data_IF_398820221208
#
_entry.id   IF_398820221208
#
_cell.length_a   1.000
_cell.length_b   1.000
_cell.length_c   1.000
_cell.angle_alpha   90.00
_cell.angle_beta   90.00
_cell.angle_gamma   90.00
#
_symmetry.space_group_name_H-M   'P 1'
#
loop_
_entity.id
_entity.type
_entity.pdbx_description
1 polymer ?
#
# COMPACT_ATOMS: atom_id res chain seq x y z
N UNK A 1 8.64 -30.61 21.07
CA UNK A 1 9.04 -29.25 20.95
C UNK A 1 8.38 -28.58 19.76
N UNK A 2 7.74 -27.45 19.85
CA UNK A 2 7.34 -26.93 18.97
C UNK A 2 8.25 -27.01 17.28
N UNK A 3 7.88 -27.21 16.24
CA UNK A 3 8.97 -26.65 15.33
C UNK A 3 9.24 -25.33 14.98
N UNK A 4 10.68 -25.17 15.16
CA UNK A 4 11.18 -23.34 15.45
C UNK A 4 11.75 -23.55 13.80
N UNK A 5 11.88 -22.16 12.99
CA UNK A 5 12.35 -22.08 11.78
C UNK A 5 13.48 -20.92 11.91
N UNK A 6 14.28 -20.99 11.14
CA UNK A 6 15.72 -20.07 11.37
C UNK A 6 15.82 -18.85 10.50
N UNK A 7 14.24 -18.87 10.07
CA UNK A 7 14.52 -17.48 9.21
C UNK A 7 14.02 -16.15 9.92
N UNK A 8 14.39 -15.16 9.77
CA UNK A 8 14.18 -13.89 10.00
C UNK A 8 13.13 -13.18 9.97
N UNK A 9 12.30 -12.45 10.35
CA UNK A 9 10.91 -12.06 10.05
C UNK A 9 11.26 -10.67 9.96
N UNK A 10 10.48 -10.15 8.57
CA UNK A 10 10.80 -8.95 8.51
C UNK A 10 9.91 -7.78 8.69
N UNK A 11 9.32 -7.19 9.49
CA UNK A 11 8.20 -6.11 10.29
C UNK A 11 8.16 -5.60 9.10
N UNK A 12 6.81 -5.07 8.62
CA UNK A 12 6.03 -4.37 8.14
C UNK A 12 4.75 -3.53 8.53
N UNK A 13 4.94 -2.24 8.02
CA UNK A 13 3.49 -1.57 8.82
C UNK A 13 2.45 -1.72 7.90
N UNK A 14 1.28 -1.93 8.53
CA UNK A 14 -0.20 -2.08 8.39
C UNK A 14 -0.96 -0.89 8.50
N UNK A 15 -1.54 -0.29 7.35
CA UNK A 15 -2.13 0.60 7.57
C UNK A 15 -3.61 -0.26 6.76
N UNK A 16 -4.33 -0.04 7.51
CA UNK A 16 -5.88 -0.89 7.32
C UNK A 16 -6.86 0.42 7.49
N UNK A 17 -7.74 0.41 6.34
CA UNK A 17 -8.41 1.65 6.41
C UNK A 17 -9.85 1.05 5.67
N UNK A 18 -10.64 1.54 6.37
CA UNK A 18 -12.24 1.66 6.58
C UNK A 18 -13.35 2.70 5.60
N UNK A 19 -13.38 2.38 4.66
CA UNK A 19 -13.91 3.46 4.09
C UNK A 19 -15.19 4.46 4.90
N UNK A 20 -15.19 5.25 5.78
CA UNK A 20 -16.10 6.02 6.31
C UNK A 20 -16.87 6.77 5.91
N UNK A 21 -17.86 7.26 5.32
CA UNK A 21 -18.74 7.54 4.66
C UNK A 21 -19.09 9.09 5.11
N UNK A 22 -19.06 10.13 4.32
CA UNK A 22 -19.97 11.34 4.25
C UNK A 22 -18.70 12.56 4.56
N UNK A 23 -17.81 12.53 3.66
CA UNK A 23 -17.62 14.14 2.42
C UNK A 23 -16.04 13.89 1.53
N UNK A 24 -16.35 13.86 0.55
CA UNK A 24 -15.08 13.90 -0.50
C UNK A 24 -15.15 12.60 -1.22
N UNK A 25 -14.84 12.83 -2.39
CA UNK A 25 -14.46 11.38 -3.10
C UNK A 25 -12.71 11.65 -3.88
N UNK A 26 -12.07 10.25 -3.95
CA UNK A 26 -10.82 9.97 -4.76
C UNK A 26 -9.90 10.48 -3.39
N UNK A 27 -8.85 11.20 -4.00
CA UNK A 27 -7.70 11.42 -2.98
C UNK A 27 -8.28 12.59 -1.70
N UNK A 28 -9.26 13.58 -1.92
CA UNK A 28 -9.45 14.15 -0.67
C UNK A 28 -9.97 13.33 0.28
N UNK A 29 -10.68 12.45 -0.25
CA UNK A 29 -11.69 11.52 0.38
C UNK A 29 -11.32 11.02 1.79
N UNK A 30 -11.66 11.27 3.49
CA UNK A 30 -11.47 11.52 4.67
C UNK A 30 -11.40 9.77 5.22
N UNK A 31 -10.35 9.19 5.39
CA UNK A 31 -11.01 7.47 5.93
C UNK A 31 -10.67 7.33 7.11
N UNK A 32 -10.92 6.53 8.02
CA UNK A 32 -10.80 6.24 9.34
C UNK A 32 -9.64 5.01 8.99
N UNK A 33 -8.93 5.13 10.01
CA UNK A 33 -7.63 4.85 9.58
C UNK A 33 -7.04 3.56 10.92
N UNK A 34 -6.43 2.81 10.88
CA UNK A 34 -5.49 1.67 11.75
C UNK A 34 -4.46 1.38 11.55
N UNK A 35 -3.44 1.17 12.38
CA UNK A 35 -1.90 0.97 12.28
C UNK A 35 -2.15 -0.38 12.88
N UNK A 36 -0.83 -1.21 12.58
CA UNK A 36 -0.69 -2.49 12.94
C UNK A 36 0.73 -2.69 12.49
N UNK A 37 1.58 -3.34 13.11
CA UNK A 37 2.87 -4.11 12.19
C UNK A 37 2.53 -5.57 12.24
N UNK A 38 3.03 -5.85 11.08
CA UNK A 38 2.79 -7.63 10.82
C UNK A 38 4.28 -7.97 10.61
N UNK A 39 4.58 -8.63 11.62
CA UNK A 39 5.81 -9.98 11.18
C UNK A 39 5.33 -11.51 10.38
N UNK A 40 5.45 -10.96 9.36
CA UNK A 40 5.33 -11.86 7.85
C UNK A 40 3.71 -11.97 7.82
N UNK A 41 3.36 -12.99 8.56
CA UNK A 41 2.03 -12.87 8.46
C UNK A 41 1.32 -12.62 10.20
N UNK A 42 1.69 -12.47 10.96
CA UNK A 42 1.29 -12.31 11.80
C UNK A 42 1.41 -10.67 12.25
N UNK A 43 0.02 -10.18 12.39
CA UNK A 43 -0.39 -8.87 12.89
C UNK A 43 -0.51 -8.74 14.32
N UNK A 44 0.52 -7.71 14.86
CA UNK A 44 0.51 -7.56 16.02
C UNK A 44 -0.08 -5.59 16.70
N UNK A 45 -0.92 -5.94 17.37
CA UNK A 45 -0.83 -4.25 18.20
C UNK A 45 -0.05 -4.00 18.54
N UNK A 46 0.26 -2.20 19.04
CA UNK A 46 1.27 -1.95 20.23
C UNK A 46 0.96 -2.24 20.98
N UNK A 47 -0.31 -3.25 22.15
CA UNK A 47 0.23 -3.57 23.31
C UNK A 47 0.77 -5.17 22.86
N UNK A 48 0.41 -5.94 21.84
CA UNK A 48 1.01 -7.12 21.85
C UNK A 48 2.68 -7.03 21.83
N UNK A 49 3.04 -6.16 21.03
CA UNK A 49 4.39 -5.70 20.88
C UNK A 49 5.29 -5.03 22.14
N UNK A 50 4.29 -4.36 22.91
CA UNK A 50 4.75 -4.12 24.02
C UNK A 50 4.99 -5.29 25.42
N UNK A 51 3.89 -6.28 24.96
CA UNK A 51 4.08 -7.61 26.07
C UNK A 51 5.35 -8.54 25.38
N UNK A 52 5.06 -8.53 24.21
CA UNK A 52 6.44 -9.60 23.47
C UNK A 52 7.84 -9.06 23.79
N UNK A 53 7.78 -7.78 23.69
CA UNK A 53 8.93 -6.74 23.79
C UNK A 53 9.70 -6.93 25.38
N UNK A 54 9.34 -7.49 26.07
CA UNK A 54 9.39 -7.77 27.99
C UNK A 54 9.91 -9.30 27.68
N UNK A 55 9.52 -10.39 26.91
CA UNK A 55 9.92 -11.67 26.72
C UNK A 55 11.24 -11.88 26.66
N UNK A 56 11.91 -12.78 27.38
CA UNK A 56 13.54 -13.38 27.05
C UNK A 56 13.87 -13.73 25.69
N UNK A 57 12.93 -14.19 25.27
CA UNK A 57 12.90 -14.94 23.82
C UNK A 57 11.38 -14.60 22.89
N UNK A 58 11.34 -13.93 22.02
CA UNK A 58 10.30 -12.63 21.68
C UNK A 58 9.92 -14.14 20.49
N UNK A 59 8.95 -14.46 20.22
CA UNK A 59 8.68 -15.25 19.76
C UNK A 59 7.24 -15.37 18.68
N UNK A 60 6.60 -14.90 17.43
CA UNK A 60 5.57 -15.32 16.72
C UNK A 60 5.06 -16.47 16.16
N UNK A 61 4.01 -16.90 16.08
CA UNK A 61 3.62 -18.02 15.36
C UNK A 61 2.90 -17.81 13.91
N UNK A 62 4.69 -18.10 12.81
CA UNK A 62 3.89 -17.95 11.46
C UNK A 62 3.61 -19.01 10.82
N UNK A 63 2.34 -19.41 9.84
CA UNK A 63 2.67 -20.50 8.82
C UNK A 63 2.54 -21.84 10.01
N UNK A 64 1.93 -21.88 11.54
CA UNK A 64 2.14 -23.14 12.11
C UNK A 64 3.59 -23.56 12.84
N UNK A 65 4.80 -22.28 12.79
CA UNK A 65 6.10 -22.37 12.95
C UNK A 65 5.97 -21.62 14.42
N UNK A 66 7.31 -21.65 15.35
CA UNK A 66 7.50 -20.30 16.03
C UNK A 66 8.41 -20.06 15.13
N UNK A 67 8.86 -18.23 14.94
CA UNK A 67 10.01 -17.66 14.44
C UNK A 67 10.05 -16.99 15.67
N UNK A 68 11.22 -16.65 15.65
CA UNK A 68 12.02 -15.47 16.39
C UNK A 68 12.01 -14.29 16.08
N UNK A 69 12.01 -12.88 17.13
CA UNK A 69 11.81 -11.74 16.61
C UNK A 69 13.05 -11.03 17.16
N UNK A 70 13.77 -10.48 16.90
CA UNK A 70 14.62 -9.16 16.94
C UNK A 70 13.87 -8.65 18.45
N UNK A 71 14.76 -8.04 19.16
CA UNK A 71 14.21 -7.13 20.47
C UNK A 71 14.47 -5.47 19.34
N UNK A 72 15.24 -5.78 18.46
CA UNK A 72 15.59 -4.38 17.90
C UNK A 72 14.01 -4.10 17.06
N UNK A 73 13.59 -5.36 16.24
CA UNK A 73 12.63 -5.27 15.43
C UNK A 73 11.40 -4.65 16.01
N UNK A 74 10.55 -5.48 17.24
CA UNK A 74 9.96 -4.84 18.06
C UNK A 74 9.97 -3.63 18.74
N UNK A 75 11.19 -3.02 18.97
CA UNK A 75 11.36 -1.83 19.34
C UNK A 75 10.86 -0.63 18.06
N UNK A 76 11.69 -0.95 16.87
CA UNK A 76 11.22 0.09 15.89
C UNK A 76 9.62 -0.16 14.99
N UNK A 77 9.23 -1.43 15.94
CA UNK A 77 7.96 -1.14 15.20
C UNK A 77 7.28 -0.43 16.49
N UNK A 78 7.39 -0.93 18.02
CA UNK A 78 6.41 0.15 19.03
C UNK A 78 6.73 1.58 18.60
N UNK A 79 8.32 1.73 18.42
CA UNK A 79 8.11 3.32 17.79
C UNK A 79 7.57 4.02 16.82
N UNK A 80 7.29 2.88 15.65
CA UNK A 80 6.49 3.10 14.16
C UNK A 80 4.96 3.48 14.91
N UNK A 81 4.32 2.70 15.24
CA UNK A 81 3.07 3.13 15.91
C UNK A 81 2.76 3.60 16.95
N UNK A 82 3.74 4.47 17.88
CA UNK A 82 3.74 5.79 18.78
C UNK A 82 3.45 6.52 18.28
N UNK A 83 4.58 6.71 16.75
CA UNK A 83 4.33 7.78 16.75
C UNK A 83 2.95 8.42 15.54
N UNK A 84 2.16 7.18 15.15
CA UNK A 84 1.35 7.00 14.10
C UNK A 84 -0.33 7.12 15.29
N UNK A 85 0.00 7.12 16.37
CA UNK A 85 -1.17 6.84 17.73
C UNK A 85 -2.43 7.78 17.35
N UNK A 86 -1.77 8.78 17.60
CA UNK A 86 -2.93 10.43 17.35
C UNK A 86 -3.52 9.71 15.67
N UNK A 87 -3.04 9.50 14.63
CA UNK A 87 -3.56 9.46 13.48
C UNK A 87 -4.51 8.39 12.77
N UNK A 88 -5.98 8.55 13.39
CA UNK A 88 -7.19 7.85 13.30
C UNK A 88 -7.66 8.29 11.72
N UNK A 89 -7.12 9.17 11.34
CA UNK A 89 -8.04 9.75 10.01
C UNK A 89 -6.92 9.88 8.66
N UNK A 90 -7.26 9.97 7.51
CA UNK A 90 -6.06 9.91 6.59
C UNK A 90 -6.82 9.86 5.39
N UNK A 91 -6.44 11.41 4.73
CA UNK A 91 -6.93 11.36 3.03
C UNK A 91 -6.38 10.12 2.23
N UNK A 92 -7.20 9.93 0.92
CA UNK A 92 -6.72 8.97 -0.44
C UNK A 92 -5.37 9.68 -0.38
N UNK A 93 -5.42 10.81 -0.55
CA UNK A 93 -3.85 11.02 -0.76
C UNK A 93 -2.41 10.78 0.05
N UNK A 94 -2.90 11.02 1.66
CA UNK A 94 -1.82 10.53 2.40
C UNK A 94 -2.15 8.86 2.77
N UNK A 95 -2.39 8.35 2.46
CA UNK A 95 -2.89 6.61 2.26
C UNK A 95 -1.88 6.60 0.98
N UNK A 96 -2.12 6.87 0.25
CA UNK A 96 -1.57 6.72 -1.57
C UNK A 96 0.48 6.89 -0.94
N UNK A 97 1.27 8.46 -0.57
CA UNK A 97 1.99 8.60 -0.31
C UNK A 97 2.59 7.74 0.82
N UNK A 98 2.01 6.91 2.02
CA UNK A 98 2.32 6.00 2.62
C UNK A 98 2.56 4.29 1.83
N UNK A 99 1.94 4.21 1.29
CA UNK A 99 1.74 3.33 0.28
C UNK A 99 3.23 3.44 -0.91
N UNK A 100 3.42 4.19 -1.40
CA UNK A 100 4.50 4.82 -2.25
C UNK A 100 5.61 4.66 -1.27
N UNK A 101 6.07 4.82 -0.08
CA UNK A 101 7.19 4.78 0.54
C UNK A 101 7.41 6.70 0.59
N UNK A 102 7.01 6.83 0.51
CA UNK A 102 7.22 8.97 0.61
C UNK A 102 7.22 9.57 1.90
N UNK A 103 6.36 8.51 3.16
CA UNK A 103 6.25 9.13 4.68
C UNK A 103 7.12 8.31 5.06
N UNK A 104 7.89 7.85 4.40
CA UNK A 104 9.08 6.69 5.35
C UNK A 104 8.82 5.57 6.44
N UNK A 105 9.67 4.90 6.83
CA UNK A 105 9.10 4.04 7.81
C UNK A 105 10.75 3.32 8.60
N UNK A 106 10.78 3.22 9.80
CA UNK A 106 12.04 2.80 10.36
C UNK A 106 11.92 0.65 9.99
N UNK A 107 10.72 0.77 9.46
CA UNK A 107 10.53 -0.99 9.26
C UNK A 107 10.90 -1.40 7.78
N UNK A 108 12.09 -2.37 7.84
CA UNK A 108 12.42 -2.84 6.76
C UNK A 108 11.38 -3.41 5.35
N UNK A 109 10.62 -4.16 5.98
CA UNK A 109 9.57 -4.32 4.99
C UNK A 109 8.70 -3.05 4.75
N UNK A 110 8.83 -2.24 4.94
CA UNK A 110 7.88 -0.58 4.30
C UNK A 110 6.40 -0.74 5.17
N UNK A 111 5.44 -0.17 4.11
CA UNK A 111 4.07 0.09 4.47
C UNK A 111 3.30 -0.63 3.57
N UNK A 112 2.55 -1.44 3.98
CA UNK A 112 1.24 -2.27 3.32
C UNK A 112 -0.24 -1.42 3.85
N UNK A 113 -0.76 -1.14 2.63
CA UNK A 113 -1.93 -0.23 2.19
C UNK A 113 -3.20 -1.92 2.53
N UNK A 114 -4.50 -1.85 3.19
CA UNK A 114 -5.39 -2.91 2.97
C UNK A 114 -7.02 -2.19 3.05
N UNK A 115 -7.51 -3.01 2.92
CA UNK A 115 -9.36 -2.35 3.09
C UNK A 115 -9.49 -2.24 1.60
N UNK A 116 -11.41 -1.05 1.94
CA UNK A 116 -11.68 -0.92 0.54
C UNK A 116 -11.79 0.75 0.68
N UNK A 117 -10.25 1.34 0.70
CA UNK A 117 -10.22 2.79 0.10
C UNK A 117 -9.80 3.21 -0.43
N UNK A 118 -10.16 4.80 -1.37
CA UNK A 118 -9.90 4.78 -3.05
C UNK A 118 -8.36 4.73 -3.19
N UNK A 119 -7.49 5.00 -2.30
CA UNK A 119 -5.95 4.94 -2.06
C UNK A 119 -5.31 3.09 -2.55
N UNK A 120 -6.24 2.06 -1.71
CA UNK A 120 -6.21 0.90 -1.85
C UNK A 120 -6.89 0.43 -3.79
N UNK A 121 -8.15 1.21 -3.80
CA UNK A 121 -8.63 0.38 -5.09
C UNK A 121 -7.81 1.30 -5.69
N UNK A 122 -6.87 2.22 -6.24
CA UNK A 122 -6.26 3.22 -7.36
C UNK A 122 -5.20 2.57 -7.53
N UNK A 123 -4.02 1.65 -6.08
CA UNK A 123 -3.09 0.66 -6.10
C UNK A 123 -3.34 -0.71 -6.65
N UNK A 124 -4.71 -1.18 -6.65
CA UNK A 124 -4.95 -2.34 -7.40
C UNK A 124 -4.93 -1.73 -8.77
N UNK A 125 -6.05 -0.89 -9.09
CA UNK A 125 -6.00 -0.64 -10.72
C UNK A 125 -4.46 -0.57 -10.89
N UNK A 126 -3.74 0.07 -10.63
CA UNK A 126 -2.59 0.59 -10.94
C UNK A 126 -1.83 -0.73 -11.58
N UNK A 127 -1.94 -1.74 -10.74
CA UNK A 127 -1.13 -2.80 -10.62
C UNK A 127 -1.82 -3.58 -11.98
N UNK A 128 -3.20 -3.89 -11.79
CA UNK A 128 -3.66 -5.46 -12.91
C UNK A 128 -3.23 -4.13 -14.15
N UNK A 129 -2.98 -2.95 -14.53
CA UNK A 129 -2.83 -2.14 -16.00
C UNK A 129 -1.49 -2.67 -16.48
N UNK A 130 -0.73 -3.55 -15.82
CA UNK A 130 0.47 -4.33 -16.55
C UNK A 130 0.15 -5.14 -17.84
N UNK A 131 -0.92 -5.08 -17.86
CA UNK A 131 -1.82 -6.24 -19.10
C UNK A 131 -1.58 -5.68 -20.56
N UNK A 132 -1.94 -6.38 -22.11
CA UNK A 132 -1.69 -5.56 -23.16
C UNK A 132 -3.11 -4.53 -23.02
N UNK A 133 -2.46 -3.28 -23.35
CA UNK A 133 -3.55 -1.99 -23.68
C UNK A 133 -4.89 -1.77 -24.83
N UNK A 134 -5.66 -2.22 -24.86
CA UNK A 134 -6.64 -1.70 -25.53
C UNK A 134 -6.35 -1.44 -27.04
N UNK A 135 -7.07 -2.25 -27.87
CA UNK A 135 -6.70 -2.42 -29.35
C UNK A 135 -6.69 -0.87 -30.32
N UNK A 136 -7.88 -0.03 -29.84
CA UNK A 136 -8.43 0.77 -30.95
C UNK A 136 -10.24 1.50 -30.34
N UNK A 137 -9.77 2.44 -29.71
CA UNK A 137 -11.12 3.29 -29.48
C UNK A 137 -11.99 2.77 -30.40
N UNK A 138 -13.47 2.86 -30.35
CA UNK A 138 -14.84 2.65 -31.16
C UNK A 138 -14.67 3.76 -32.21
N UNK A 139 -14.67 3.62 -33.43
CA UNK A 139 -14.64 4.78 -34.47
C UNK A 139 -13.33 5.69 -34.98
N UNK A 140 -12.21 5.04 -34.37
CA UNK A 140 -11.32 5.42 -34.74
C UNK A 140 -10.92 4.35 -36.09
N UNK A 141 -10.09 4.77 -37.46
CA UNK A 141 -9.74 4.56 -38.35
C UNK A 141 -8.21 4.97 -38.78
N UNK A 142 -7.24 3.90 -38.05
CA UNK A 142 -6.24 3.63 -38.69
C UNK A 142 -5.55 2.76 -37.38
N UNK A 143 -4.43 2.55 -37.34
CA UNK A 143 -3.46 1.92 -36.59
C UNK A 143 -3.03 2.46 -35.04
N UNK A 144 -2.95 2.45 -33.90
CA UNK A 144 -2.10 3.41 -33.11
C UNK A 144 -1.03 2.37 -32.73
N UNK A 145 -0.12 3.11 -33.01
CA UNK A 145 1.70 2.54 -32.67
C UNK A 145 1.77 2.33 -31.52
N UNK A 146 2.27 1.38 -31.06
CA UNK A 146 2.42 0.69 -29.36
C UNK A 146 2.77 1.82 -28.27
N UNK A 147 3.13 3.17 -28.62
CA UNK A 147 3.23 4.05 -27.73
C UNK A 147 1.68 4.96 -27.55
N UNK A 148 1.04 4.89 -28.81
CA UNK A 148 -0.47 5.45 -28.73
C UNK A 148 -1.27 4.97 -27.73
N UNK A 149 -1.05 3.62 -27.83
CA UNK A 149 -1.67 2.56 -27.05
C UNK A 149 -1.81 2.51 -25.47
N UNK A 150 0.17 2.42 -25.51
CA UNK A 150 -0.02 3.02 -24.16
C UNK A 150 -0.24 4.00 -23.56
N UNK A 151 -0.29 5.18 -24.12
CA UNK A 151 -0.41 6.55 -23.85
C UNK A 151 -2.81 6.24 -23.43
N UNK A 152 -2.94 5.96 -24.36
CA UNK A 152 -4.46 5.47 -24.10
C UNK A 152 -4.78 4.73 -23.41
N UNK A 153 -4.85 4.00 -23.23
CA UNK A 153 -4.56 3.01 -21.55
C UNK A 153 -4.34 4.20 -20.04
N UNK A 154 -3.13 4.73 -20.19
CA UNK A 154 -2.83 5.58 -19.21
C UNK A 154 -3.81 6.56 -18.77
N UNK A 155 -4.59 7.04 -19.91
CA UNK A 155 -5.28 7.94 -19.83
C UNK A 155 -6.62 6.88 -19.43
N UNK A 156 -6.83 6.20 -20.02
CA UNK A 156 -8.45 5.56 -19.67
C UNK A 156 -8.11 4.89 -18.44
N UNK A 157 -6.67 4.60 -17.62
CA UNK A 157 -6.66 4.57 -15.91
C UNK A 157 -6.81 6.02 -15.36
N UNK A 158 -6.41 6.82 -15.65
CA UNK A 158 -6.31 8.54 -15.18
C UNK A 158 -7.52 8.52 -14.65
N UNK A 159 -8.55 8.11 -16.19
CA UNK A 159 -10.02 8.82 -15.91
C UNK A 159 -10.94 7.75 -15.34
N UNK A 160 -10.47 6.42 -15.12
CA UNK A 160 -11.03 5.57 -14.08
C UNK A 160 -10.78 5.75 -12.53
N UNK A 161 -9.68 6.43 -12.44
CA UNK A 161 -9.10 6.50 -10.86
C UNK A 161 -9.97 7.62 -10.59
N UNK A 162 -10.69 8.80 -11.28
CA UNK A 162 -10.86 10.23 -11.46
C UNK A 162 -9.56 10.88 -11.21
N UNK A 163 -8.28 10.86 -11.68
CA UNK A 163 -7.20 11.55 -11.76
C UNK A 163 -7.00 12.76 -12.74
N UNK A 164 -6.98 13.65 -12.18
CA UNK A 164 -6.29 14.45 -13.59
C UNK A 164 -4.62 13.97 -13.82
N UNK A 165 -4.21 14.09 -15.39
CA UNK A 165 -2.76 14.16 -15.45
C UNK A 165 -2.33 14.53 -16.68
N UNK A 166 -0.62 14.75 -16.41
CA UNK A 166 -0.31 15.75 -17.66
C UNK A 166 0.67 14.92 -18.50
N UNK A 167 0.06 14.43 -19.86
CA UNK A 167 0.51 13.88 -21.17
C UNK A 167 1.87 14.64 -21.71
N UNK A 168 2.99 14.35 -20.70
CA UNK A 168 4.05 15.02 -21.88
C UNK A 168 5.19 14.16 -22.57
N UNK A 169 4.39 14.07 -24.16
CA UNK A 169 5.01 13.34 -25.15
C UNK A 169 5.56 14.13 -25.75
N UNK A 170 6.87 13.78 -26.46
CA UNK A 170 7.49 14.66 -27.18
C UNK A 170 6.54 15.49 -28.27
N UNK A 171 7.08 16.59 -28.82
CA UNK A 171 6.51 17.25 -30.09
C UNK A 171 6.75 16.28 -31.43
N UNK A 172 5.74 16.14 -32.07
CA UNK A 172 5.49 15.40 -33.60
C UNK A 172 5.01 13.91 -33.07
N UNK A 173 4.63 12.76 -32.14
CA UNK A 173 4.33 11.55 -31.80
C UNK A 173 2.60 11.45 -31.81
N UNK A 174 2.08 12.59 -31.99
CA UNK A 174 0.68 12.71 -32.40
C UNK A 174 -0.37 12.39 -31.39
N UNK A 175 -0.24 13.51 -30.88
CA UNK A 175 -1.41 14.21 -29.39
C UNK A 175 -2.89 14.17 -29.53
N UNK A 176 -3.02 14.63 -30.77
CA UNK A 176 -4.55 14.90 -31.42
C UNK A 176 -5.24 13.80 -32.37
#
# INVERSE_FOLDING_TARGET
>A
MPAMSPRKVTPSLRLDSDPSSRTGSGAGQLSKVRWSVVFDEVELTAAEISKLAKEARPLVRSGGKWVAVEHADLEAAAAALEERAATDQLTGAEMLRYALGLEGTPLAGGVQIQGASWATDLLRTAQEMGGEPATTPDGFVGELRSYQREALAWLGFLDAAGLGGCLALDMGLGKT
#
